data_IF_694339641101
#
_entry.id   IF_694339641101
#
_cell.length_a   1.000
_cell.length_b   1.000
_cell.length_c   1.000
_cell.angle_alpha   90.00
_cell.angle_beta   90.00
_cell.angle_gamma   90.00
#
_symmetry.space_group_name_H-M   'P 1'
#
loop_
_entity.id
_entity.type
_entity.pdbx_description
1 polymer ?
#
# COMPACT_ATOMS: atom_id res chain seq x y z
N UNK A 1 0.58 -10.10 63.98
CA UNK A 1 1.90 -10.57 63.82
C UNK A 1 2.39 -10.48 62.44
N UNK A 2 3.42 -9.46 61.95
CA UNK A 2 4.43 -9.25 61.11
C UNK A 2 3.54 -8.65 59.95
N UNK A 3 3.34 -7.85 59.05
CA UNK A 3 4.51 -7.10 58.30
C UNK A 3 5.33 -7.93 57.26
N UNK A 4 4.63 -7.62 55.46
CA UNK A 4 5.87 -7.39 54.63
C UNK A 4 4.98 -7.34 53.42
N UNK A 5 4.68 -6.78 52.56
CA UNK A 5 5.27 -6.16 51.56
C UNK A 5 5.84 -7.20 50.30
N UNK A 6 4.54 -7.92 49.56
CA UNK A 6 4.64 -8.55 48.65
C UNK A 6 3.37 -7.97 47.31
N UNK A 7 2.90 -6.57 47.51
CA UNK A 7 1.63 -6.23 46.23
C UNK A 7 2.60 -6.14 45.03
N UNK A 8 3.67 -6.56 44.39
CA UNK A 8 4.07 -6.15 42.95
C UNK A 8 4.35 -7.21 42.07
N UNK A 9 4.29 -8.94 42.36
CA UNK A 9 4.51 -9.26 40.96
C UNK A 9 3.64 -10.93 41.04
N UNK A 10 2.70 -10.53 41.55
CA UNK A 10 1.39 -11.33 40.99
C UNK A 10 0.43 -10.85 39.93
N UNK A 11 1.20 -9.73 39.30
CA UNK A 11 0.11 -9.02 38.39
C UNK A 11 0.79 -9.75 37.04
N UNK A 12 1.91 -10.71 36.56
CA UNK A 12 2.35 -10.50 35.33
C UNK A 12 1.89 -12.02 35.21
N UNK A 13 1.15 -13.09 35.26
CA UNK A 13 1.03 -14.34 34.74
C UNK A 13 -0.26 -14.90 34.63
N UNK A 14 -1.37 -13.84 34.12
CA UNK A 14 -2.54 -14.28 33.70
C UNK A 14 -2.97 -13.71 32.57
N UNK A 15 -2.55 -14.62 31.34
CA UNK A 15 -3.73 -14.57 30.80
C UNK A 15 -3.07 -15.27 29.48
N UNK A 16 -2.19 -16.37 29.53
CA UNK A 16 -2.21 -17.03 28.33
C UNK A 16 -3.19 -17.57 27.99
N UNK A 17 -3.08 -17.97 26.36
CA UNK A 17 -4.09 -19.21 25.59
C UNK A 17 -4.96 -18.67 25.44
N UNK A 18 -5.59 -18.84 24.28
CA UNK A 18 -7.24 -18.96 22.89
C UNK A 18 -7.24 -18.19 22.15
N UNK A 19 -7.63 -18.43 20.84
CA UNK A 19 -8.02 -19.49 20.53
C UNK A 19 -7.31 -19.63 18.99
N UNK A 20 -6.73 -20.32 18.03
CA UNK A 20 -7.16 -20.63 16.78
C UNK A 20 -7.89 -20.90 16.09
N UNK A 21 -9.09 -20.25 14.89
CA UNK A 21 -10.02 -20.28 14.68
C UNK A 21 -10.40 -20.97 12.89
N UNK A 22 -10.04 -21.70 12.67
CA UNK A 22 -10.23 -22.14 11.34
C UNK A 22 -10.64 -23.98 11.15
N UNK A 23 -12.16 -24.42 11.60
CA UNK A 23 -12.27 -25.25 10.75
C UNK A 23 -13.94 -25.50 10.23
N UNK A 24 -13.77 -25.79 8.98
CA UNK A 24 -15.07 -26.39 7.83
C UNK A 24 -15.71 -27.21 8.75
N UNK A 25 -16.86 -26.93 8.91
CA UNK A 25 -18.16 -27.93 8.87
C UNK A 25 -19.26 -27.52 8.03
N UNK A 26 -19.31 -28.03 6.80
CA UNK A 26 -21.28 -28.34 6.51
C UNK A 26 -21.59 -28.98 7.05
N UNK A 27 -23.10 -28.58 7.06
CA UNK A 27 -24.14 -29.29 8.41
C UNK A 27 -25.45 -28.13 8.31
N UNK A 28 -26.79 -28.71 8.05
CA UNK A 28 -27.71 -27.68 7.77
C UNK A 28 -28.27 -27.36 8.97
N UNK A 29 -29.10 -26.54 8.68
CA UNK A 29 -30.00 -25.97 9.41
C UNK A 29 -30.77 -24.58 9.20
N UNK A 30 -32.50 -25.13 8.86
CA UNK A 30 -33.59 -24.19 8.52
C UNK A 30 -33.62 -22.92 9.43
N UNK A 31 -33.65 -21.47 8.83
CA UNK A 31 -34.11 -20.30 9.27
C UNK A 31 -34.02 -19.02 8.57
N UNK A 32 -35.51 -18.56 8.41
CA UNK A 32 -35.70 -17.49 7.48
C UNK A 32 -34.96 -16.27 7.78
N UNK A 33 -34.86 -15.20 6.63
CA UNK A 33 -35.01 -13.74 7.14
C UNK A 33 -34.00 -13.18 5.59
N UNK A 34 -34.50 -13.07 4.76
CA UNK A 34 -34.10 -12.24 3.63
C UNK A 34 -33.87 -10.72 4.06
N UNK A 35 -32.40 -10.89 4.91
CA UNK A 35 -31.96 -9.65 5.46
C UNK A 35 -30.59 -9.06 4.21
N UNK A 36 -30.88 -8.20 3.35
CA UNK A 36 -29.80 -7.51 2.63
C UNK A 36 -28.34 -7.93 3.13
N UNK A 37 -27.64 -8.09 2.35
CA UNK A 37 -26.14 -7.67 2.73
C UNK A 37 -25.55 -7.26 1.28
N UNK A 38 -25.38 -6.46 1.19
CA UNK A 38 -24.13 -5.46 -0.22
C UNK A 38 -22.83 -6.45 0.40
N UNK A 39 -22.51 -7.36 -0.41
CA UNK A 39 -21.27 -7.46 -0.47
C UNK A 39 -20.68 -6.50 -1.56
N UNK A 40 -19.75 -5.71 -0.69
CA UNK A 40 -18.43 -5.49 -1.74
C UNK A 40 -17.57 -6.42 -2.03
N UNK A 41 -17.64 -6.77 -3.02
CA UNK A 41 -17.05 -7.69 -3.96
C UNK A 41 -15.73 -7.30 -4.46
N UNK A 42 -14.68 -7.01 -3.28
CA UNK A 42 -13.60 -6.17 -3.47
C UNK A 42 -13.08 -6.67 -5.09
N UNK A 43 -12.79 -5.09 -5.47
CA UNK A 43 -12.46 -5.27 -6.85
C UNK A 43 -11.20 -5.73 -7.63
N UNK A 44 -11.05 -7.19 -7.87
CA UNK A 44 -9.73 -7.79 -7.98
C UNK A 44 -9.17 -7.11 -9.37
N UNK A 45 -8.77 -5.78 -9.29
CA UNK A 45 -8.06 -5.43 -10.32
C UNK A 45 -5.97 -5.40 -10.17
N UNK A 46 -5.55 -6.16 -11.10
CA UNK A 46 -5.21 -6.56 -12.36
C UNK A 46 -4.30 -7.94 -12.50
N UNK A 47 -4.75 -8.97 -12.97
CA UNK A 47 -4.05 -9.47 -13.23
C UNK A 47 -3.88 -9.80 -14.74
N UNK A 48 -3.71 -8.37 -15.10
CA UNK A 48 -3.77 -8.26 -16.61
C UNK A 48 -2.12 -7.13 -17.19
N UNK A 49 -1.30 -8.16 -17.23
CA UNK A 49 -0.03 -7.72 -17.44
C UNK A 49 1.27 -9.18 -17.58
N UNK A 50 0.31 -10.27 -18.72
CA UNK A 50 1.28 -11.69 -19.13
C UNK A 50 1.35 -11.62 -20.51
N UNK A 51 1.14 -10.57 -20.94
CA UNK A 51 0.88 -10.83 -22.51
C UNK A 51 1.51 -9.61 -23.66
N UNK A 52 2.56 -9.20 -23.36
CA UNK A 52 3.27 -7.86 -23.68
C UNK A 52 4.25 -7.44 -22.89
N UNK A 53 4.38 -8.03 -21.81
CA UNK A 53 5.65 -7.99 -20.43
C UNK A 53 7.19 -7.15 -21.47
N UNK A 54 7.47 -5.86 -21.35
CA UNK A 54 8.30 -5.60 -21.87
C UNK A 54 9.66 -5.38 -21.14
N UNK A 55 10.59 -6.20 -22.15
CA UNK A 55 11.59 -6.89 -22.00
C UNK A 55 12.81 -6.22 -21.49
N UNK A 56 13.03 -5.17 -20.84
CA UNK A 56 13.62 -4.29 -21.21
C UNK A 56 13.94 -3.64 -19.22
N UNK A 57 15.06 -2.70 -19.12
CA UNK A 57 14.38 -1.75 -18.22
C UNK A 57 13.48 -0.94 -17.82
N UNK A 58 12.47 -1.23 -16.94
CA UNK A 58 11.32 -0.77 -16.55
C UNK A 58 10.97 0.64 -17.12
N UNK A 59 11.93 1.81 -16.52
CA UNK A 59 12.34 2.96 -16.81
C UNK A 59 11.75 3.44 -18.12
N UNK A 60 12.28 2.51 -19.14
CA UNK A 60 12.60 2.51 -20.95
C UNK A 60 11.14 2.17 -21.64
N UNK A 61 10.15 1.76 -20.63
CA UNK A 61 9.00 1.43 -21.40
C UNK A 61 8.10 2.22 -22.06
N UNK A 62 7.97 2.70 -23.30
CA UNK A 62 6.95 3.95 -23.50
C UNK A 62 5.78 4.06 -23.38
N UNK A 63 5.03 2.82 -22.78
CA UNK A 63 3.64 2.60 -22.62
C UNK A 63 3.89 2.88 -21.21
N UNK A 64 4.63 3.04 -19.88
CA UNK A 64 5.11 3.16 -18.61
C UNK A 64 4.82 4.62 -18.29
N UNK A 65 4.48 5.38 -17.11
CA UNK A 65 4.61 6.57 -16.51
C UNK A 65 6.18 6.49 -16.18
N UNK A 66 6.60 5.26 -15.92
CA UNK A 66 8.05 5.29 -15.27
C UNK A 66 8.81 5.84 -16.56
N UNK A 67 8.67 5.55 -18.06
CA UNK A 67 9.37 6.39 -18.54
C UNK A 67 9.59 8.40 -19.09
N UNK A 68 8.64 8.68 -18.12
CA UNK A 68 8.47 9.81 -17.85
C UNK A 68 9.26 10.96 -16.70
N UNK A 69 9.95 11.37 -16.91
CA UNK A 69 11.36 12.01 -15.88
C UNK A 69 11.10 13.17 -16.00
N UNK A 70 10.63 14.06 -16.39
CA UNK A 70 10.20 15.76 -16.61
C UNK A 70 9.25 15.90 -15.86
N UNK A 71 8.93 16.92 -15.40
CA UNK A 71 7.57 17.55 -14.62
C UNK A 71 7.71 19.06 -14.64
N UNK A 72 6.73 19.72 -15.35
CA UNK A 72 6.77 20.72 -15.64
C UNK A 72 5.95 21.01 -14.46
N UNK A 73 5.81 22.34 -14.13
CA UNK A 73 5.09 23.42 -13.13
C UNK A 73 4.60 24.94 -13.73
N UNK A 74 3.48 24.74 -12.88
CA UNK A 74 2.97 26.47 -13.66
C UNK A 74 3.77 27.64 -13.31
N UNK A 75 3.73 28.78 -13.47
CA UNK A 75 4.09 29.88 -13.33
C UNK A 75 4.18 30.71 -11.67
N UNK A 76 5.47 30.14 -11.07
CA UNK A 76 5.29 31.20 -9.94
C UNK A 76 4.82 29.64 -8.50
N UNK A 77 4.55 28.82 -9.10
CA UNK A 77 4.30 27.44 -8.39
C UNK A 77 4.89 26.20 -8.29
N UNK A 78 4.58 25.88 -7.09
CA UNK A 78 5.75 24.56 -6.83
C UNK A 78 4.79 23.42 -6.23
N UNK A 79 3.70 23.55 -6.68
CA UNK A 79 2.97 22.02 -6.64
C UNK A 79 2.85 21.35 -8.10
N UNK A 80 2.56 19.94 -7.36
CA UNK A 80 3.06 18.86 -8.76
C UNK A 80 0.97 19.31 -9.46
N UNK A 81 0.84 19.28 -10.63
CA UNK A 81 -0.55 19.61 -11.31
C UNK A 81 -0.79 17.91 -11.00
N UNK A 82 -2.04 17.69 -11.48
CA UNK A 82 -2.52 16.67 -11.34
C UNK A 82 -2.69 15.26 -12.40
N UNK A 83 -2.17 15.96 -13.68
CA UNK A 83 -1.67 15.21 -14.83
C UNK A 83 -0.53 14.38 -14.79
N UNK A 84 0.29 14.99 -13.70
CA UNK A 84 1.68 14.13 -12.95
C UNK A 84 1.66 13.80 -11.87
N UNK A 85 0.79 13.69 -11.05
CA UNK A 85 0.40 13.21 -9.75
C UNK A 85 1.22 12.10 -10.03
N UNK A 86 0.09 10.91 -11.05
CA UNK A 86 0.63 9.12 -11.41
C UNK A 86 1.50 8.72 -11.88
N UNK A 87 2.71 9.78 -12.25
CA UNK A 87 3.65 9.80 -12.34
C UNK A 87 4.87 9.68 -11.31
N UNK A 88 4.52 10.79 -10.27
CA UNK A 88 5.35 10.58 -9.37
C UNK A 88 4.77 9.33 -8.14
N UNK A 89 3.73 8.95 -8.30
CA UNK A 89 3.40 8.16 -7.64
C UNK A 89 4.10 6.81 -8.24
N UNK A 90 4.34 6.32 -9.19
CA UNK A 90 4.79 5.39 -10.00
C UNK A 90 6.53 5.16 -9.72
N UNK A 91 7.08 5.97 -9.86
CA UNK A 91 8.39 6.23 -9.38
C UNK A 91 8.72 6.29 -7.70
N UNK A 92 7.88 6.99 -6.82
CA UNK A 92 7.72 6.66 -5.44
C UNK A 92 8.12 4.75 -5.25
N UNK A 93 6.60 4.28 -5.82
CA UNK A 93 6.69 2.95 -5.87
C UNK A 93 7.99 2.56 -6.21
N UNK A 94 8.27 2.44 -7.47
CA UNK A 94 9.72 1.87 -7.81
C UNK A 94 10.79 1.92 -7.15
N UNK A 95 10.80 2.92 -6.83
CA UNK A 95 12.26 3.43 -5.62
C UNK A 95 12.01 2.40 -4.30
N UNK A 96 10.75 2.37 -3.51
CA UNK A 96 10.49 1.61 -2.64
C UNK A 96 10.63 -0.14 -2.88
N UNK A 97 10.48 -0.18 -4.22
CA UNK A 97 10.78 -1.84 -4.24
C UNK A 97 12.16 -2.00 -4.63
N UNK A 98 12.96 -1.07 -5.34
CA UNK A 98 14.04 -1.36 -5.54
C UNK A 98 15.61 -0.03 -5.04
N UNK A 99 15.63 -0.68 -3.90
CA UNK A 99 16.70 0.02 -2.97
C UNK A 99 17.81 0.51 -3.29
N UNK A 100 18.30 -0.22 -4.38
CA UNK A 100 19.51 -0.49 -4.61
C UNK A 100 19.57 0.94 -5.93
N UNK A 101 18.54 1.52 -6.28
CA UNK A 101 18.29 2.28 -7.13
C UNK A 101 18.17 3.57 -6.48
N UNK A 102 19.31 4.23 -7.07
CA UNK A 102 19.35 6.12 -6.52
C UNK A 102 19.16 6.44 -7.55
N UNK A 103 18.36 8.26 -7.25
CA UNK A 103 18.06 9.33 -8.17
C UNK A 103 18.21 10.43 -7.76
N UNK A 104 18.54 11.24 -8.71
CA UNK A 104 19.69 12.87 -8.15
C UNK A 104 17.72 13.52 -8.65
N UNK A 105 17.32 14.23 -8.03
CA UNK A 105 16.08 15.54 -8.58
C UNK A 105 16.57 17.22 -8.95
N UNK A 106 16.66 17.27 -10.30
CA UNK A 106 16.90 18.38 -10.47
C UNK A 106 15.60 19.44 -10.34
N UNK A 107 15.72 20.63 -9.97
CA UNK A 107 15.28 21.72 -10.53
C UNK A 107 15.39 22.72 -11.36
N UNK A 108 14.66 23.16 -12.30
CA UNK A 108 15.66 24.27 -12.92
C UNK A 108 13.97 25.26 -13.26
N UNK A 109 14.38 26.01 -13.57
CA UNK A 109 14.01 27.27 -13.15
C UNK A 109 12.99 28.34 -14.62
N UNK A 110 12.81 28.92 -14.87
CA UNK A 110 12.82 29.77 -16.33
C UNK A 110 13.99 30.99 -15.74
N UNK A 111 14.56 31.75 -16.94
CA UNK A 111 15.20 33.10 -16.56
C UNK A 111 14.57 34.47 -15.63
N UNK A 112 13.62 34.21 -15.61
CA UNK A 112 12.94 35.24 -15.40
C UNK A 112 12.95 35.27 -13.46
N UNK A 113 13.38 36.60 -12.72
CA UNK A 113 13.04 36.66 -11.49
C UNK A 113 12.16 37.85 -11.24
#
# INVERSE_FOLDING_TARGET
MKLCSLNQIAAAVVLSLAVAGCSTLGGGGSGSGDGAAVSDAGSATSAADAAGAWRGNPLDNPNSPLAIRTIFFDYDESQIREDHREVVIAHGKYLATNPNVTVTVEGHADERG
#
